data_IF_479342843996
#
_entry.id   IF_479342843996
#
_cell.length_a   1.000
_cell.length_b   1.000
_cell.length_c   1.000
_cell.angle_alpha   90.00
_cell.angle_beta   90.00
_cell.angle_gamma   90.00
#
_symmetry.space_group_name_H-M   'P 1'
#
loop_
_entity.id
_entity.type
_entity.pdbx_description
1 polymer ?
#
# COMPACT_ATOMS: atom_id res chain seq x y z
N UNK A 1 5.37 -0.04 -38.30
CA UNK A 1 6.36 -0.05 -36.92
C UNK A 1 5.71 0.11 -35.50
N UNK A 2 5.09 -1.13 -34.88
CA UNK A 2 3.92 -0.57 -34.08
C UNK A 2 4.67 -0.49 -33.10
N UNK A 3 4.20 0.41 -31.98
CA UNK A 3 4.74 0.99 -30.96
C UNK A 3 3.96 0.31 -30.02
N UNK A 4 4.46 -0.74 -29.05
CA UNK A 4 3.25 -1.47 -27.96
C UNK A 4 2.93 -0.74 -26.44
N UNK A 5 2.03 0.26 -26.59
CA UNK A 5 1.55 0.67 -25.10
C UNK A 5 1.48 -0.27 -24.26
N UNK A 6 2.32 -0.76 -23.20
CA UNK A 6 1.79 -1.10 -22.57
C UNK A 6 1.14 -0.64 -21.02
N UNK A 7 -0.54 -0.61 -21.34
CA UNK A 7 -0.91 -0.07 -20.22
C UNK A 7 -1.13 -0.90 -18.87
N UNK A 8 -0.75 0.04 -17.58
CA UNK A 8 -1.16 -0.20 -16.37
C UNK A 8 -1.95 -0.03 -15.29
N UNK A 9 -3.15 0.55 -15.60
CA UNK A 9 -4.31 1.07 -15.28
C UNK A 9 -4.95 0.56 -13.60
N UNK A 10 -4.13 0.89 -12.36
CA UNK A 10 -4.96 1.08 -11.68
C UNK A 10 -5.54 2.12 -11.18
N UNK A 11 -6.93 2.59 -11.81
CA UNK A 11 -8.03 2.77 -11.10
C UNK A 11 -8.90 2.32 -10.50
N UNK A 12 -9.19 2.59 -9.20
CA UNK A 12 -10.36 2.24 -8.21
C UNK A 12 -11.01 1.18 -8.53
N UNK A 13 -10.93 0.14 -8.32
CA UNK A 13 -11.84 -1.12 -8.85
C UNK A 13 -12.24 -1.73 -7.02
N UNK A 14 -13.94 -0.88 -7.25
CA UNK A 14 -14.59 -1.77 -6.03
C UNK A 14 -14.08 -3.07 -6.26
N UNK A 15 -13.98 -4.20 -5.13
CA UNK A 15 -13.95 -5.97 -5.26
C UNK A 15 -15.50 -5.80 -5.03
N UNK A 16 -16.01 -5.87 -6.69
CA UNK A 16 -17.37 -6.13 -6.34
C UNK A 16 -17.08 -8.09 -6.58
N UNK A 17 -17.87 -8.66 -5.00
CA UNK A 17 -17.85 -10.34 -4.93
C UNK A 17 -19.30 -10.58 -5.58
N UNK A 18 -19.21 -11.48 -6.73
CA UNK A 18 -20.11 -12.08 -7.94
C UNK A 18 -21.62 -12.53 -6.86
N UNK A 19 -22.72 -12.07 -6.74
CA UNK A 19 -24.13 -12.33 -6.05
C UNK A 19 -24.55 -11.23 -5.35
N UNK A 20 -25.06 -10.33 -6.61
CA UNK A 20 -26.51 -9.58 -6.14
C UNK A 20 -26.62 -8.74 -6.75
N UNK A 21 -27.49 -8.99 -7.47
CA UNK A 21 -28.47 -7.81 -8.33
C UNK A 21 -29.23 -6.92 -7.26
N UNK A 22 -28.99 -5.55 -7.46
CA UNK A 22 -29.77 -4.31 -7.03
C UNK A 22 -29.25 -3.67 -5.69
N UNK A 23 -28.95 -2.75 -5.80
CA UNK A 23 -28.90 -1.53 -4.28
C UNK A 23 -27.80 -1.55 -3.68
N UNK A 24 -26.72 -1.45 -3.99
CA UNK A 24 -25.98 -0.92 -3.21
C UNK A 24 -25.00 0.33 -3.15
N UNK A 25 -25.45 1.82 -2.96
CA UNK A 25 -24.40 2.75 -2.66
C UNK A 25 -24.57 3.50 -1.55
N UNK A 26 -23.83 2.60 -0.65
CA UNK A 26 -22.85 3.38 0.83
C UNK A 26 -21.41 2.83 1.04
N UNK A 27 -20.63 4.27 0.80
CA UNK A 27 -19.48 4.27 0.27
C UNK A 27 -18.48 2.95 1.54
N UNK A 28 -18.23 2.01 1.33
CA UNK A 28 -17.24 0.99 2.10
C UNK A 28 -16.14 1.99 2.37
N UNK A 29 -15.69 1.74 4.05
CA UNK A 29 -14.50 2.76 4.33
C UNK A 29 -13.23 1.46 3.52
N UNK A 30 -13.22 1.50 2.67
CA UNK A 30 -12.01 0.57 1.71
C UNK A 30 -10.66 1.28 2.70
N UNK A 31 -9.73 0.44 2.92
CA UNK A 31 -8.05 0.54 3.01
C UNK A 31 -7.66 1.39 1.94
N UNK A 32 -7.04 2.79 2.11
CA UNK A 32 -6.30 3.48 0.87
C UNK A 32 -5.33 2.16 0.11
N UNK A 33 -5.61 1.64 -0.85
CA UNK A 33 -4.76 1.07 -2.04
C UNK A 33 -3.83 1.66 -1.96
N UNK A 34 -2.33 1.47 -2.34
CA UNK A 34 -1.57 2.52 -2.68
C UNK A 34 -1.28 2.17 -3.91
N UNK A 35 -1.81 3.29 -4.98
CA UNK A 35 -1.52 2.95 -6.31
C UNK A 35 0.05 2.97 -6.43
N UNK A 36 0.32 1.76 -7.11
CA UNK A 36 1.20 1.71 -7.90
C UNK A 36 1.31 2.77 -9.32
N UNK A 37 2.75 3.41 -9.04
CA UNK A 37 2.04 4.54 -10.53
C UNK A 37 2.65 4.21 -11.54
N UNK A 38 2.47 4.61 -12.68
CA UNK A 38 1.94 4.24 -13.79
C UNK A 38 3.19 4.34 -14.09
N UNK A 39 4.26 2.68 -13.80
CA UNK A 39 5.82 3.34 -13.60
C UNK A 39 6.57 2.64 -15.03
N UNK A 40 5.73 2.01 -16.05
CA UNK A 40 6.71 1.29 -16.85
C UNK A 40 6.41 2.17 -18.48
N UNK A 41 6.30 3.16 -18.76
CA UNK A 41 6.00 4.14 -19.84
C UNK A 41 7.23 5.07 -20.28
N UNK A 42 8.37 5.46 -19.10
CA UNK A 42 9.22 6.43 -19.42
C UNK A 42 10.79 5.88 -19.04
N UNK A 43 10.82 4.67 -18.69
CA UNK A 43 12.48 4.22 -18.47
C UNK A 43 13.14 3.07 -18.97
N UNK A 44 13.97 2.81 -19.15
CA UNK A 44 14.81 1.68 -19.36
C UNK A 44 13.92 0.63 -18.64
N UNK A 45 13.95 -0.39 -18.92
CA UNK A 45 13.06 -2.16 -18.62
C UNK A 45 14.09 -2.40 -17.87
N UNK A 46 13.68 -3.32 -16.59
CA UNK A 46 14.47 -3.62 -15.91
C UNK A 46 15.21 -4.92 -16.77
N UNK A 47 16.44 -5.14 -16.63
CA UNK A 47 17.24 -6.05 -16.83
C UNK A 47 18.17 -6.75 -16.02
N UNK A 48 18.34 -8.49 -16.57
CA UNK A 48 18.81 -9.33 -15.69
C UNK A 48 20.11 -9.20 -16.34
N UNK A 49 21.14 -8.77 -15.49
CA UNK A 49 22.64 -8.86 -15.50
C UNK A 49 23.12 -10.61 -15.37
N UNK A 50 22.65 -11.78 -15.44
CA UNK A 50 22.52 -12.77 -15.34
C UNK A 50 21.70 -13.56 -16.67
N UNK A 51 21.47 -13.40 -16.97
CA UNK A 51 20.55 -13.34 -17.96
C UNK A 51 20.45 -12.14 -19.52
N UNK A 52 21.74 -12.01 -19.44
CA UNK A 52 22.07 -11.52 -20.83
C UNK A 52 21.59 -10.14 -21.13
N UNK A 53 21.03 -9.15 -19.93
CA UNK A 53 20.34 -8.04 -20.10
C UNK A 53 18.85 -8.35 -20.50
N UNK A 54 18.40 -9.18 -20.64
CA UNK A 54 17.18 -9.53 -21.30
C UNK A 54 15.80 -8.40 -20.18
N UNK A 55 15.26 -7.85 -20.80
CA UNK A 55 14.02 -7.29 -20.59
C UNK A 55 12.93 -8.22 -19.85
N UNK A 56 12.70 -7.53 -18.64
CA UNK A 56 11.66 -7.84 -17.99
C UNK A 56 10.00 -7.84 -18.38
N UNK A 57 8.87 -8.47 -18.08
CA UNK A 57 7.77 -8.16 -18.86
C UNK A 57 6.57 -8.62 -17.46
N UNK A 58 5.72 -7.72 -17.48
CA UNK A 58 4.60 -7.71 -16.89
C UNK A 58 3.88 -9.59 -16.71
N UNK A 59 3.87 -10.20 -16.02
CA UNK A 59 3.43 -11.59 -15.52
C UNK A 59 2.24 -11.82 -14.84
N UNK A 60 1.42 -10.62 -14.52
CA UNK A 60 0.05 -10.99 -13.58
C UNK A 60 0.32 -10.46 -12.24
N UNK A 61 -0.95 -10.31 -11.65
CA UNK A 61 -1.14 -9.82 -10.08
C UNK A 61 -0.25 -10.58 -9.26
N UNK A 62 0.70 -10.09 -8.09
CA UNK A 62 1.24 -10.73 -7.30
C UNK A 62 0.14 -11.17 -6.24
N UNK A 63 0.04 -12.69 -6.13
CA UNK A 63 -1.19 -13.28 -5.08
C UNK A 63 -1.84 -12.40 -3.78
N UNK A 64 -0.07 -12.07 -3.22
CA UNK A 64 -0.44 -11.74 -1.68
C UNK A 64 -0.65 -9.76 -1.92
N UNK A 65 -1.57 -9.18 -1.35
CA UNK A 65 -1.66 -7.86 -0.54
C UNK A 65 -1.02 -7.98 0.23
N UNK A 66 -0.01 -7.11 0.78
CA UNK A 66 0.48 -6.67 1.71
C UNK A 66 -0.01 -5.27 2.68
N UNK A 67 -0.38 -5.03 4.26
CA UNK A 67 -0.43 -4.25 4.84
C UNK A 67 0.90 -3.59 5.32
N UNK A 68 0.84 -2.04 5.04
CA UNK A 68 2.06 -1.66 4.90
C UNK A 68 1.79 -0.36 6.09
N UNK A 69 2.39 -0.42 7.38
CA UNK A 69 2.43 0.63 8.56
C UNK A 69 2.58 2.06 7.82
N UNK A 70 1.72 3.31 7.77
CA UNK A 70 2.34 4.23 7.91
C UNK A 70 1.83 5.19 8.99
N UNK A 71 1.87 6.44 8.85
CA UNK A 71 2.13 7.25 9.85
C UNK A 71 0.81 7.46 10.96
N UNK A 72 -0.60 7.54 9.43
CA UNK A 72 -1.56 7.56 10.15
C UNK A 72 -2.73 6.25 9.91
N UNK A 73 -2.53 5.62 9.38
CA UNK A 73 -2.94 4.34 8.88
C UNK A 73 -1.78 3.12 8.92
N UNK A 74 -3.11 1.97 8.49
CA UNK A 74 -2.66 0.93 7.35
C UNK A 74 -3.08 1.18 6.00
N UNK A 75 -2.17 0.61 5.23
CA UNK A 75 -3.12 0.65 3.61
C UNK A 75 -2.45 -0.59 2.99
N UNK A 76 -3.08 -1.33 2.02
CA UNK A 76 -3.06 -2.09 1.21
C UNK A 76 -1.84 -1.90 0.10
N UNK A 77 -0.72 -2.72 -0.14
CA UNK A 77 0.10 -2.71 -1.35
C UNK A 77 0.11 -4.32 -1.70
N UNK A 78 -0.44 -3.75 -3.14
CA UNK A 78 -0.52 -4.68 -4.34
C UNK A 78 0.59 -4.50 -5.16
N UNK A 79 0.92 -5.49 -5.94
CA UNK A 79 2.11 -5.64 -6.75
C UNK A 79 1.95 -6.86 -7.92
N UNK A 80 2.90 -6.68 -8.63
CA UNK A 80 2.95 -7.44 -9.73
C UNK A 80 4.10 -8.30 -10.01
N UNK A 81 4.02 -9.12 -10.96
CA UNK A 81 5.38 -10.23 -11.20
C UNK A 81 5.55 -9.69 -12.31
N UNK A 82 6.97 -9.79 -12.69
CA UNK A 82 8.34 -9.12 -13.63
C UNK A 82 8.40 -10.72 -13.97
N UNK A 83 8.54 -11.04 -15.36
CA UNK A 83 9.03 -12.75 -15.68
C UNK A 83 10.10 -11.91 -16.91
N UNK A 84 10.98 -12.68 -16.89
CA UNK A 84 12.18 -12.81 -17.94
C UNK A 84 11.62 -13.82 -19.16
N UNK A 85 11.46 -13.03 -19.98
CA UNK A 85 10.83 -14.49 -21.45
C UNK A 85 12.02 -15.42 -21.53
N UNK A 86 13.34 -14.98 -20.97
CA UNK A 86 14.48 -16.17 -21.40
C UNK A 86 14.38 -17.02 -20.46
N UNK A 87 14.75 -16.50 -19.85
CA UNK A 87 15.04 -17.40 -18.47
C UNK A 87 13.78 -18.48 -17.68
N UNK A 88 12.42 -17.43 -17.71
CA UNK A 88 10.96 -17.78 -17.20
C UNK A 88 11.06 -17.27 -15.39
N UNK A 89 12.17 -17.10 -15.25
CA UNK A 89 11.89 -15.81 -13.50
C UNK A 89 11.35 -15.07 -13.37
N UNK A 90 10.66 -15.32 -12.67
CA UNK A 90 9.75 -14.22 -11.57
C UNK A 90 10.54 -13.41 -10.82
N UNK A 91 9.90 -11.85 -10.84
CA UNK A 91 10.32 -11.20 -10.10
C UNK A 91 9.09 -10.53 -9.15
N UNK A 92 8.84 -9.95 -8.06
CA UNK A 92 7.62 -9.11 -7.70
C UNK A 92 8.58 -7.93 -8.28
N UNK A 93 7.49 -6.66 -8.56
CA UNK A 93 8.08 -5.52 -8.82
C UNK A 93 8.23 -4.60 -8.08
N UNK A 94 8.19 -4.86 -6.84
CA UNK A 94 9.03 -4.41 -5.58
C UNK A 94 10.18 -5.23 -4.69
N UNK A 95 10.71 -5.94 -5.54
CA UNK A 95 11.56 -6.86 -4.97
C UNK A 95 13.41 -5.52 -5.32
N UNK A 96 13.87 -5.66 -4.34
CA UNK A 96 14.84 -5.07 -4.16
C UNK A 96 15.95 -5.13 -5.16
N UNK A 97 16.10 -6.22 -5.73
CA UNK A 97 16.25 -6.23 -7.20
C UNK A 97 16.46 -5.62 -8.54
N UNK A 98 15.00 -5.30 -8.57
CA UNK A 98 13.97 -4.08 -9.17
C UNK A 98 14.64 -3.11 -9.17
N UNK A 99 13.92 -2.90 -7.70
CA UNK A 99 14.29 -1.42 -7.09
C UNK A 99 15.46 -0.67 -7.52
N UNK A 100 16.79 -1.35 -7.39
CA UNK A 100 18.01 -1.22 -7.15
C UNK A 100 18.55 -0.78 -8.26
N UNK A 101 17.34 -1.40 -9.48
CA UNK A 101 17.63 -0.43 -10.88
C UNK A 101 17.36 0.76 -10.94
N UNK A 102 16.53 1.28 -10.11
CA UNK A 102 15.72 2.51 -10.41
C UNK A 102 17.17 3.25 -10.28
N UNK A 103 16.89 4.62 -10.84
CA UNK A 103 16.99 6.08 -10.37
C UNK A 103 16.46 6.51 -8.89
N UNK A 104 17.22 7.68 -8.24
CA UNK A 104 16.68 8.25 -7.74
C UNK A 104 15.39 8.71 -7.51
N UNK A 105 15.01 8.79 -9.00
CA UNK A 105 13.57 9.79 -9.35
C UNK A 105 12.73 8.83 -9.17
N UNK A 106 12.77 7.51 -9.73
CA UNK A 106 11.68 6.40 -9.66
C UNK A 106 11.69 5.53 -8.71
N UNK A 107 13.09 5.11 -7.79
CA UNK A 107 13.04 4.76 -6.35
C UNK A 107 12.28 5.64 -5.40
N UNK A 108 12.15 6.29 -5.30
CA UNK A 108 11.46 7.33 -4.33
C UNK A 108 9.66 7.34 -4.65
N UNK A 109 9.23 6.68 -5.90
CA UNK A 109 7.70 6.17 -6.06
C UNK A 109 7.67 4.98 -4.92
N UNK A 110 8.41 4.54 -4.47
CA UNK A 110 8.22 2.96 -3.78
C UNK A 110 8.63 3.21 -2.41
N UNK A 111 8.04 3.97 -1.60
CA UNK A 111 8.01 4.40 -0.39
C UNK A 111 8.07 2.84 1.01
N UNK A 112 7.95 2.06 0.45
CA UNK A 112 7.56 0.74 1.28
C UNK A 112 8.88 -0.37 1.40
N UNK A 113 9.28 -0.17 2.41
CA UNK A 113 10.00 -1.00 2.78
C UNK A 113 9.72 -2.52 3.12
N UNK A 114 9.70 -3.59 2.40
CA UNK A 114 9.20 -4.86 2.67
C UNK A 114 10.32 -5.93 2.92
N UNK A 115 9.87 -6.84 4.13
CA UNK A 115 10.75 -7.50 4.83
C UNK A 115 9.89 -8.99 3.85
N UNK A 116 10.35 -10.41 4.54
CA UNK A 116 10.14 -11.70 5.05
C UNK A 116 8.16 -11.07 5.64
N UNK A 117 8.73 -10.70 6.33
CA UNK A 117 7.29 -10.58 7.82
C UNK A 117 6.51 -9.36 7.93
N UNK A 118 7.61 -8.51 7.47
CA UNK A 118 7.16 -6.69 8.07
C UNK A 118 6.89 -6.25 6.27
N UNK A 119 6.38 -4.99 6.56
CA UNK A 119 6.12 -3.48 5.70
C UNK A 119 5.91 -2.68 6.35
N UNK A 120 6.67 -1.51 6.22
CA UNK A 120 6.59 -0.53 6.68
C UNK A 120 6.89 0.79 5.57
N UNK A 121 6.42 2.01 5.74
CA UNK A 121 6.44 3.26 5.02
C UNK A 121 8.13 4.06 5.32
N UNK A 122 8.19 4.34 4.02
CA UNK A 122 9.65 5.55 4.62
C UNK A 122 9.40 6.38 5.36
N UNK A 123 7.99 6.84 5.25
CA UNK A 123 7.89 8.05 6.28
C UNK A 123 8.27 7.69 7.72
N UNK A 124 7.44 6.57 8.11
CA UNK A 124 7.65 6.07 9.53
C UNK A 124 8.90 5.50 9.84
N UNK A 125 9.85 5.18 8.91
CA UNK A 125 11.57 4.83 8.86
C UNK A 125 12.25 5.87 9.18
N UNK A 126 12.07 7.12 8.03
CA UNK A 126 12.87 8.34 8.55
C UNK A 126 12.05 9.00 10.30
N UNK A 127 11.37 8.90 10.85
CA UNK A 127 11.33 8.92 11.97
C UNK A 127 11.59 8.59 12.77
N UNK A 128 12.25 7.25 12.36
CA UNK A 128 13.76 6.15 13.44
C UNK A 128 15.04 6.94 13.28
N UNK A 129 15.05 7.28 12.24
CA UNK A 129 16.48 7.92 11.39
C UNK A 129 16.65 8.75 12.31
N UNK A 130 16.22 10.04 12.14
CA UNK A 130 16.58 10.92 13.45
C UNK A 130 16.70 11.35 14.42
N UNK A 131 18.06 11.31 15.26
CA UNK A 131 18.50 10.87 16.38
C UNK A 131 18.57 12.13 17.07
N UNK A 132 17.31 12.54 17.80
CA UNK A 132 17.00 13.71 18.90
C UNK A 132 16.87 12.78 19.90
N UNK A 133 17.91 13.77 21.28
CA UNK A 133 16.91 13.71 22.91
C UNK A 133 15.22 13.54 22.87
N UNK A 134 15.01 12.17 22.60
CA UNK A 134 13.76 11.77 23.12
C UNK A 134 12.54 11.53 21.78
N UNK A 135 13.71 10.84 21.26
CA UNK A 135 13.34 9.96 20.19
C UNK A 135 13.51 8.31 20.15
N UNK A 136 12.73 7.82 20.91
CA UNK A 136 12.79 6.62 21.45
C UNK A 136 12.10 5.83 20.27
N UNK A 137 12.18 4.80 20.09
CA UNK A 137 11.07 3.67 19.37
C UNK A 137 9.72 3.74 19.97
N UNK A 138 9.93 3.78 21.29
CA UNK A 138 8.59 4.28 22.55
C UNK A 138 7.92 4.82 22.34
N UNK A 139 8.65 6.19 22.07
CA UNK A 139 8.39 7.70 21.54
C UNK A 139 7.37 7.71 20.23
N UNK A 140 8.10 7.13 19.31
CA UNK A 140 7.95 6.80 17.91
C UNK A 140 6.63 5.96 18.14
N UNK A 141 6.11 4.84 18.62
CA UNK A 141 5.31 3.87 18.95
C UNK A 141 3.91 4.58 19.28
N UNK A 142 4.16 5.53 20.43
CA UNK A 142 2.81 6.24 21.29
C UNK A 142 2.40 7.22 20.12
N UNK A 143 3.34 8.06 19.22
CA UNK A 143 3.21 9.11 18.22
C UNK A 143 2.25 8.41 17.33
N UNK A 144 2.66 7.64 16.55
CA UNK A 144 1.49 6.45 15.97
C UNK A 144 0.32 6.30 16.29
N UNK A 145 0.46 5.84 17.27
CA UNK A 145 -1.05 5.55 17.93
C UNK A 145 -1.54 6.58 17.96
N UNK A 146 -1.20 7.62 18.79
CA UNK A 146 -2.09 9.05 18.35
C UNK A 146 -2.66 9.25 17.09
N UNK A 147 -1.43 9.11 15.50
CA UNK A 147 -1.91 9.83 14.74
C UNK A 147 -2.80 8.68 14.33
N UNK A 148 -2.72 7.24 14.26
CA UNK A 148 -3.77 6.52 13.91
C UNK A 148 -5.11 6.60 14.39
N UNK A 149 -5.07 6.84 15.87
CA UNK A 149 -6.28 6.98 16.41
C UNK A 149 -7.55 8.40 15.80
N UNK A 150 -6.44 9.72 15.58
CA UNK A 150 -6.60 10.45 15.30
C UNK A 150 -7.46 10.77 13.93
N UNK A 151 -6.66 10.19 13.06
CA UNK A 151 -7.12 9.32 11.26
C UNK A 151 -8.45 8.58 11.36
N UNK A 152 -8.75 7.79 12.31
CA UNK A 152 -9.64 6.52 12.40
C UNK A 152 -10.59 7.55 13.04
N UNK A 153 -10.90 8.07 14.03
CA UNK A 153 -11.96 9.07 14.66
C UNK A 153 -12.61 10.21 13.30
N UNK A 154 -11.43 10.82 12.79
CA UNK A 154 -12.06 11.45 11.47
C UNK A 154 -12.99 10.72 10.66
N UNK A 155 -12.11 9.93 10.46
CA UNK A 155 -13.10 8.93 9.28
C UNK A 155 -14.20 8.32 9.27
N UNK A 156 -14.34 7.91 10.91
CA UNK A 156 -15.35 7.45 11.45
C UNK A 156 -16.51 8.62 11.37
N UNK A 157 -16.13 10.03 11.31
CA UNK A 157 -17.04 11.01 12.15
C UNK A 157 -17.23 11.33 10.50
N UNK A 158 -17.14 11.67 9.42
CA UNK A 158 -16.66 11.50 7.62
C UNK A 158 -18.22 10.67 7.79
N UNK A 159 -17.80 9.34 7.59
CA UNK A 159 -18.45 8.04 7.42
C UNK A 159 -20.03 8.26 8.27
N UNK A 160 -20.06 8.98 9.50
CA UNK A 160 -21.61 8.85 10.21
C UNK A 160 -22.07 10.27 9.66
N UNK A 161 -21.38 11.21 9.48
CA UNK A 161 -21.63 12.39 8.54
C UNK A 161 -22.51 12.39 7.46
N UNK A 162 -21.78 11.41 6.58
CA UNK A 162 -22.10 10.51 5.43
C UNK A 162 -23.35 10.24 5.38
N UNK A 163 -23.50 8.92 6.37
CA UNK A 163 -24.87 8.46 6.51
C UNK A 163 -26.06 9.27 6.59
N UNK A 164 -25.68 10.18 7.42
CA UNK A 164 -26.60 11.49 8.38
C UNK A 164 -28.09 11.60 7.13
N UNK A 165 -27.71 11.98 5.72
CA UNK A 165 -28.69 12.56 5.05
C UNK A 165 -30.17 11.42 4.62
N UNK A 166 -29.65 10.15 4.79
CA UNK A 166 -29.94 9.00 4.44
C UNK A 166 -30.90 8.12 5.80
N UNK A 167 -30.67 8.52 7.27
CA UNK A 167 -31.47 8.25 8.21
C UNK A 167 -32.48 9.20 8.25
N UNK A 168 -32.89 10.20 7.23
CA UNK A 168 -33.79 11.31 7.39
C UNK A 168 -34.97 10.69 6.56
N UNK A 169 -34.59 10.18 5.15
CA UNK A 169 -35.27 10.25 3.85
C UNK A 169 -35.71 9.21 3.78
N UNK A 170 -36.05 7.93 4.57
CA UNK A 170 -36.94 6.59 4.06
C UNK A 170 -38.30 6.75 4.95
N UNK A 171 -39.42 6.73 4.14
CA UNK A 171 -40.55 6.55 4.30
C UNK A 171 -41.34 5.28 4.70
N UNK A 172 -39.78 4.00 4.33
CA UNK A 172 -40.58 2.62 4.20
C UNK A 172 -40.08 1.67 5.58
N UNK A 173 -38.48 2.32 5.18
CA UNK A 173 -37.51 1.16 6.73
C UNK A 173 -36.43 2.40 6.64
N UNK A 174 -35.63 1.91 7.95
CA UNK A 174 -34.68 2.93 7.81
C UNK A 174 -33.30 2.28 7.37
N UNK A 175 -32.19 2.76 6.57
CA UNK A 175 -31.38 2.09 5.67
C UNK A 175 -30.42 1.54 7.68
N UNK A 176 -30.22 0.38 7.46
CA UNK A 176 -29.09 0.03 8.11
C UNK A 176 -27.68 -0.14 7.52
N UNK A 177 -27.05 1.07 8.26
CA UNK A 177 -25.53 1.22 8.17
C UNK A 177 -24.72 0.21 9.10
N UNK A 178 -23.34 -0.37 7.76
CA UNK A 178 -22.58 -1.24 8.86
C UNK A 178 -22.26 -0.17 9.74
N UNK A 179 -21.67 -0.99 10.79
CA UNK A 179 -20.48 -0.36 12.29
C UNK A 179 -19.10 0.12 11.00
N UNK A 180 -18.67 1.10 11.57
CA UNK A 180 -17.45 1.65 11.50
C UNK A 180 -16.69 0.57 12.08
N UNK A 181 -15.14 0.18 11.04
CA UNK A 181 -14.35 -0.37 11.38
C UNK A 181 -13.51 -0.42 12.45
N UNK A 182 -13.02 -1.57 13.58
CA UNK A 182 -12.23 -1.06 14.77
C UNK A 182 -10.47 -0.28 14.09
N UNK A 183 -10.56 0.38 15.04
CA UNK A 183 -9.06 0.66 15.12
C UNK A 183 -7.93 -0.22 15.32
N UNK A 184 -7.46 -0.47 14.12
CA UNK A 184 -6.25 -1.32 13.59
C UNK A 184 -5.33 -1.43 14.74
N UNK A 185 -5.01 -2.69 15.19
CA UNK A 185 -3.54 -2.51 16.61
C UNK A 185 -2.58 -2.48 15.84
N UNK A 186 -1.43 -1.38 16.18
CA UNK A 186 -0.62 -0.62 15.73
C UNK A 186 0.40 -2.31 16.25
N UNK A 187 1.91 -2.52 15.20
CA UNK A 187 2.79 -3.31 15.90
C UNK A 187 3.42 -2.70 16.81
N UNK A 188 4.19 -4.09 17.78
CA UNK A 188 4.54 -3.83 19.32
C UNK A 188 6.08 -3.10 18.49
N UNK A 189 6.83 -2.10 19.95
CA UNK A 189 8.30 -1.34 19.63
C UNK A 189 9.33 -2.53 19.44
N UNK A 190 9.24 -3.61 19.58
CA UNK A 190 10.54 -4.67 19.37
C UNK A 190 10.07 -5.11 17.34
N UNK A 191 9.09 -5.09 16.90
CA UNK A 191 8.45 -4.94 15.31
C UNK A 191 9.63 -3.72 14.49
N UNK A 192 9.45 -2.72 14.98
CA UNK A 192 9.61 -1.22 14.38
C UNK A 192 11.10 -1.29 14.45
N UNK A 193 11.91 -1.62 15.79
CA UNK A 193 13.32 -1.97 15.77
C UNK A 193 13.91 -3.17 14.58
N UNK A 194 13.08 -4.20 14.58
CA UNK A 194 13.12 -4.96 13.12
C UNK A 194 13.33 -4.26 11.85
N UNK A 195 12.41 -3.40 11.43
CA UNK A 195 12.52 -2.79 10.36
C UNK A 195 13.47 -1.66 10.54
N UNK A 196 13.72 -0.73 11.52
CA UNK A 196 14.92 -0.03 11.36
C UNK A 196 16.19 -0.54 11.07
N UNK A 197 16.20 -2.00 11.71
CA UNK A 197 17.52 -2.93 11.98
C UNK A 197 18.19 -3.10 10.21
N UNK A 198 17.00 -3.62 9.58
CA UNK A 198 16.49 -3.92 7.70
C UNK A 198 17.34 -2.82 7.11
N UNK A 199 16.40 -1.42 7.56
CA UNK A 199 16.47 -0.19 6.61
C UNK A 199 17.97 0.53 7.01
N UNK A 200 19.07 0.35 7.70
CA UNK A 200 20.42 0.81 8.24
C UNK A 200 21.04 -0.25 7.70
N UNK A 201 20.84 -1.68 8.00
CA UNK A 201 21.73 -2.86 7.98
C UNK A 201 21.87 -3.55 6.31
N UNK A 202 20.40 -3.37 5.94
CA UNK A 202 20.35 -4.37 4.50
C UNK A 202 20.86 -2.76 3.78
#
# INVERSE_FOLDING_TARGET
>A
MTTLQCCGAVSKIPLKYPGSETREACASLSPSVAKTPDLLHHQPPAELPDCGKHRLTVAGLYRTVRKVLDIDKWYDLATEYLECKCCKKKYTAWSEYILGQLDMGHHSQFPALLTYRYSCDDRVLRMMRVRTLGNSVTQLYKKLMEQHSEAWTQHVLQYLTACKPFTRSSLVQPPVFAEPPLLSALPKPKWLLAMYARDVLG
#
